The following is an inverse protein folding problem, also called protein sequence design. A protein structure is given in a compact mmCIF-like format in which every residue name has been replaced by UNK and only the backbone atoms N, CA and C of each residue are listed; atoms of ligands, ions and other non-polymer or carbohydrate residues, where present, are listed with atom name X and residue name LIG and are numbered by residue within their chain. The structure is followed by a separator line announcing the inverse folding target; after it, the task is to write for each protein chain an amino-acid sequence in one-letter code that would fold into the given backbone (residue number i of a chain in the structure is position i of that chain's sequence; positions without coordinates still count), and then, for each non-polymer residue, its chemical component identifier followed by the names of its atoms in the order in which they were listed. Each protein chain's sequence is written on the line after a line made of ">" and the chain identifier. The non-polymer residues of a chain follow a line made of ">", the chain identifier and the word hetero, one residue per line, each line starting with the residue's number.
data_IF_470006678985
#
_entry.id   IF_470006678985
#
_cell.length_a   1.000
_cell.length_b   1.000
_cell.length_c   1.000
_cell.angle_alpha   90.00
_cell.angle_beta   90.00
_cell.angle_gamma   90.00
#
_symmetry.space_group_name_H-M   'P 1'
#
loop_
_entity.id
_entity.type
_entity.pdbx_description
1 polymer ?
#
# COMPACT_ATOMS: atom_id res chain seq x y z
N UNK A 1 0.63 -1.38 -17.99
CA UNK A 1 1.60 -2.73 -17.99
C UNK A 1 2.01 -2.34 -19.20
N UNK A 2 1.14 -3.06 -20.24
CA UNK A 2 2.01 -3.48 -21.44
C UNK A 2 2.51 -2.56 -22.22
N UNK A 3 2.66 -0.83 -21.60
CA UNK A 3 3.19 0.03 -23.02
C UNK A 3 4.03 0.94 -22.21
N UNK A 4 3.86 1.36 -20.79
CA UNK A 4 4.63 1.90 -20.39
C UNK A 4 5.81 1.47 -19.56
N UNK A 5 6.88 1.55 -19.69
CA UNK A 5 8.05 0.56 -19.24
C UNK A 5 9.42 1.50 -18.95
N UNK A 6 8.90 3.12 -18.56
CA UNK A 6 9.78 3.40 -18.15
C UNK A 6 10.26 3.10 -16.30
N UNK A 7 11.63 4.06 -15.83
CA UNK A 7 11.89 3.37 -14.71
C UNK A 7 11.28 4.00 -13.45
N UNK A 8 10.26 4.73 -13.80
CA UNK A 8 9.43 5.34 -12.54
C UNK A 8 8.14 4.69 -12.14
N UNK A 9 8.47 4.01 -13.22
CA UNK A 9 7.12 2.47 -12.55
C UNK A 9 7.91 1.58 -11.76
N UNK A 10 9.01 1.50 -12.08
CA UNK A 10 9.89 0.84 -10.98
C UNK A 10 10.15 1.38 -9.90
N UNK A 11 10.71 2.51 -9.86
CA UNK A 11 10.66 3.64 -8.39
C UNK A 11 9.09 3.30 -7.69
N UNK A 12 7.95 2.88 -8.56
CA UNK A 12 6.94 3.02 -7.71
C UNK A 12 6.54 1.37 -7.11
N UNK A 13 7.09 0.79 -7.62
CA UNK A 13 6.93 -0.53 -7.11
C UNK A 13 7.75 -0.82 -5.89
N UNK A 14 9.64 0.06 -5.78
CA UNK A 14 10.04 -0.04 -4.50
C UNK A 14 9.66 0.75 -3.48
N UNK A 15 9.26 -0.39 -2.71
CA UNK A 15 8.63 0.50 -1.33
C UNK A 15 9.80 1.03 -0.67
N UNK A 16 11.45 0.59 -0.66
CA UNK A 16 12.55 1.74 -0.53
C UNK A 16 12.38 2.49 -1.30
N UNK A 17 12.58 2.61 -2.70
CA UNK A 17 13.24 3.55 -3.91
C UNK A 17 11.93 4.50 -4.06
N UNK A 18 10.88 4.19 -3.56
CA UNK A 18 9.89 5.21 -4.04
C UNK A 18 9.73 6.27 -2.87
N UNK A 19 10.49 6.60 -1.66
CA UNK A 19 10.78 7.18 -1.13
C UNK A 19 11.19 8.97 -0.82
N UNK A 20 12.20 8.55 -1.74
CA UNK A 20 13.02 9.34 -1.96
C UNK A 20 12.20 10.43 -3.83
N UNK A 21 11.07 9.87 -4.00
CA UNK A 21 10.92 10.20 -4.60
C UNK A 21 9.43 11.26 -4.12
N UNK A 22 8.90 10.30 -2.87
CA UNK A 22 7.68 10.95 -2.17
C UNK A 22 7.99 12.52 -1.45
N UNK A 23 9.60 11.86 -0.35
CA UNK A 23 9.89 12.91 -0.06
C UNK A 23 10.50 14.56 -0.98
N UNK A 24 10.82 13.97 -2.61
CA UNK A 24 10.60 15.13 -3.46
C UNK A 24 9.40 15.60 -3.40
N UNK A 25 8.97 15.03 -3.96
CA UNK A 25 7.51 15.87 -4.42
C UNK A 25 6.01 15.98 -3.42
N UNK A 26 6.45 15.91 -1.87
CA UNK A 26 5.41 15.96 -1.16
C UNK A 26 6.29 16.18 0.38
N UNK A 27 7.12 15.55 0.45
CA UNK A 27 8.17 15.72 1.67
C UNK A 27 8.04 14.91 2.82
N UNK A 28 9.05 14.45 3.21
CA UNK A 28 9.49 13.98 4.37
C UNK A 28 8.63 13.26 5.33
N UNK A 29 8.22 14.41 5.97
CA UNK A 29 7.08 14.69 6.79
C UNK A 29 5.68 13.26 6.81
N UNK A 30 5.59 13.18 5.07
CA UNK A 30 4.45 12.10 4.73
C UNK A 30 4.73 10.93 4.82
N UNK A 31 6.04 10.50 5.12
CA UNK A 31 6.84 9.18 5.07
C UNK A 31 6.67 8.74 6.48
N UNK A 32 6.23 6.92 6.71
CA UNK A 32 6.24 6.35 7.48
C UNK A 32 8.02 6.62 8.35
N UNK A 33 8.38 6.72 9.35
CA UNK A 33 9.70 6.71 9.77
C UNK A 33 9.98 5.30 9.59
N UNK A 34 11.01 4.75 8.84
CA UNK A 34 12.39 3.68 9.03
C UNK A 34 12.97 3.35 9.73
N UNK A 35 12.94 2.33 10.71
CA UNK A 35 14.35 1.58 11.41
C UNK A 35 14.94 0.88 10.78
N UNK A 36 14.84 0.70 9.19
CA UNK A 36 16.27 0.79 8.37
C UNK A 36 15.39 0.01 7.06
N UNK A 37 16.37 0.27 6.22
CA UNK A 37 16.27 -0.59 4.50
C UNK A 37 17.90 -1.82 5.02
N UNK A 38 17.67 -3.22 4.63
CA UNK A 38 18.45 -3.91 4.59
C UNK A 38 18.52 -4.85 3.25
N UNK A 39 19.87 -5.20 2.82
CA UNK A 39 19.73 -5.70 1.76
C UNK A 39 20.40 -7.19 2.19
N UNK A 40 21.37 -7.59 3.48
CA UNK A 40 21.07 -8.76 3.62
C UNK A 40 19.83 -8.98 4.94
N UNK A 41 18.83 -9.78 4.70
CA UNK A 41 17.91 -10.32 5.90
C UNK A 41 18.63 -10.57 7.41
N UNK A 42 19.73 -10.74 7.32
CA UNK A 42 20.87 -11.04 8.50
C UNK A 42 20.80 -9.94 9.60
N UNK A 43 21.05 -8.69 8.74
CA UNK A 43 20.90 -7.76 9.52
C UNK A 43 19.76 -7.25 9.76
N UNK A 44 18.85 -7.37 9.96
CA UNK A 44 17.76 -7.14 10.81
C UNK A 44 18.06 -7.80 12.28
N UNK A 45 19.05 -8.61 12.55
CA UNK A 45 19.05 -8.65 14.12
C UNK A 45 19.78 -7.53 14.60
N UNK A 46 20.52 -6.98 14.06
CA UNK A 46 21.05 -5.86 14.21
C UNK A 46 20.67 -4.24 14.50
N UNK A 47 19.06 -4.17 14.27
CA UNK A 47 18.39 -3.05 13.93
C UNK A 47 17.59 -2.98 15.44
N UNK A 48 17.94 -1.83 15.73
CA UNK A 48 17.02 -1.65 17.35
C UNK A 48 15.88 -1.18 16.74
N UNK A 49 14.55 -1.53 17.22
CA UNK A 49 13.15 -1.90 16.66
C UNK A 49 12.49 -1.34 18.65
N UNK A 50 11.47 -0.58 18.23
CA UNK A 50 10.48 -0.18 19.40
C UNK A 50 9.79 -1.97 19.46
N UNK A 51 9.19 -1.69 20.36
CA UNK A 51 7.72 -2.94 20.22
C UNK A 51 6.50 -2.94 19.31
N UNK A 52 7.02 -1.59 18.44
CA UNK A 52 5.70 -1.76 17.26
C UNK A 52 5.84 -1.46 15.92
N UNK A 53 6.49 -2.19 15.09
CA UNK A 53 6.97 -1.76 13.67
C UNK A 53 6.58 -2.90 12.52
N UNK A 54 6.57 -2.65 11.48
CA UNK A 54 6.11 -3.21 10.50
C UNK A 54 7.33 -4.02 9.61
N UNK A 55 7.65 -5.32 9.31
CA UNK A 55 8.72 -5.70 8.39
C UNK A 55 7.65 -5.67 7.09
N UNK A 56 8.38 -5.67 5.73
CA UNK A 56 7.69 -5.83 4.57
C UNK A 56 9.30 -5.89 3.46
N UNK A 57 8.69 -7.11 2.64
CA UNK A 57 9.54 -6.82 1.52
C UNK A 57 9.36 -5.45 0.28
N UNK A 58 10.53 -5.04 -0.38
CA UNK A 58 10.38 -4.16 -0.88
C UNK A 58 9.70 -4.30 -2.39
N UNK A 59 9.86 -5.64 -2.88
CA UNK A 59 9.31 -6.00 -3.97
C UNK A 59 8.33 -6.74 -4.23
N UNK A 60 7.61 -6.23 -4.35
CA UNK A 60 6.20 -7.20 -4.39
C UNK A 60 4.83 -6.63 -3.67
N UNK A 61 3.55 -6.88 -3.69
CA UNK A 61 2.31 -7.00 -2.54
C UNK A 61 1.80 -7.84 -2.44
N UNK A 62 1.21 -7.72 -0.89
CA UNK A 62 0.49 -8.97 -0.01
C UNK A 62 1.47 -9.45 1.06
N UNK A 63 2.98 -8.60 1.85
CA UNK A 63 3.46 -9.63 2.29
C UNK A 63 3.73 -8.38 3.28
N UNK A 64 3.75 -8.34 4.57
CA UNK A 64 4.18 -7.69 5.73
C UNK A 64 3.46 -8.35 7.02
N UNK A 65 4.85 -8.52 8.10
CA UNK A 65 4.65 -8.88 9.11
C UNK A 65 4.92 -7.47 10.38
N UNK A 66 3.09 -7.48 10.95
CA UNK A 66 3.00 -6.27 11.77
C UNK A 66 3.40 -6.93 13.19
N UNK A 67 3.83 -5.85 14.12
CA UNK A 67 4.71 -6.31 15.15
C UNK A 67 4.00 -5.59 16.33
N UNK A 68 3.06 -5.76 16.99
CA UNK A 68 2.66 -4.79 18.23
C UNK A 68 2.21 -5.49 19.35
N UNK A 69 1.72 -4.87 20.67
CA UNK A 69 1.09 -5.63 21.82
C UNK A 69 -0.17 -5.70 22.07
N UNK A 70 -0.57 -5.02 20.84
CA UNK A 70 -2.34 -4.87 20.68
C UNK A 70 -2.94 -6.40 19.49
N UNK A 71 -1.62 -7.05 19.13
CA UNK A 71 -1.75 -8.39 18.61
C UNK A 71 -2.58 -9.25 19.60
N UNK A 72 -3.64 -9.81 18.00
CA UNK A 72 -4.20 -11.05 18.77
C UNK A 72 -3.36 -12.04 19.63
N UNK A 73 -3.58 -12.66 21.09
CA UNK A 73 -2.89 -13.61 22.22
C UNK A 73 -2.10 -14.81 20.98
N UNK A 74 -3.09 -15.28 20.23
CA UNK A 74 -2.51 -16.83 19.61
C UNK A 74 -2.25 -16.78 18.24
N UNK A 75 -2.50 -15.68 17.56
CA UNK A 75 -1.20 -15.40 16.53
C UNK A 75 0.43 -15.60 16.35
N UNK A 76 0.40 -16.69 15.61
CA UNK A 76 1.71 -17.09 15.44
C UNK A 76 2.30 -16.50 13.93
N UNK A 77 4.04 -16.31 13.95
CA UNK A 77 4.38 -15.90 12.76
C UNK A 77 4.35 -17.60 11.99
N UNK A 78 4.15 -17.03 10.66
CA UNK A 78 3.71 -17.99 9.92
C UNK A 78 5.08 -18.70 9.33
N UNK A 79 5.39 -20.53 9.11
CA UNK A 79 6.75 -20.69 8.44
C UNK A 79 7.12 -19.87 7.03
N UNK A 80 8.34 -19.57 6.73
CA UNK A 80 8.90 -18.60 5.77
C UNK A 80 8.23 -19.31 4.58
N UNK A 81 7.89 -20.73 3.98
CA UNK A 81 7.43 -20.62 2.68
C UNK A 81 6.06 -20.37 2.39
N UNK A 82 5.07 -20.05 3.86
CA UNK A 82 4.06 -19.53 3.73
C UNK A 82 3.64 -17.88 3.93
N UNK A 83 4.70 -17.34 3.96
CA UNK A 83 4.76 -16.23 4.94
C UNK A 83 4.51 -14.91 3.84
N UNK A 84 4.16 -14.90 2.64
CA UNK A 84 3.51 -14.20 1.72
C UNK A 84 2.37 -13.89 2.02
N UNK A 85 2.20 -12.94 3.14
CA UNK A 85 0.43 -12.86 3.78
C UNK A 85 0.59 -11.71 4.60
N UNK A 86 -0.04 -11.15 4.95
CA UNK A 86 -0.40 -9.92 6.52
C UNK A 86 -0.42 -10.39 7.56
N UNK A 87 0.38 -10.63 8.02
CA UNK A 87 0.37 -10.96 9.71
C UNK A 87 0.01 -10.54 10.74
N UNK A 88 -0.20 -10.10 11.67
CA UNK A 88 -0.65 -9.24 12.93
C UNK A 88 0.04 -9.93 14.27
N UNK A 89 1.33 -10.10 15.03
CA UNK A 89 2.02 -11.02 15.93
C UNK A 89 2.31 -10.04 17.21
N UNK A 90 2.06 -10.87 18.10
CA UNK A 90 2.93 -10.00 19.50
C UNK A 90 4.71 -10.02 19.49
N UNK A 91 5.33 -9.29 20.40
CA UNK A 91 6.68 -8.80 20.15
C UNK A 91 7.39 -10.42 20.74
N UNK A 92 6.84 -11.05 21.62
CA UNK A 92 6.91 -12.26 22.53
C UNK A 92 7.06 -13.68 20.97
N UNK A 93 5.89 -13.42 20.02
CA UNK A 93 5.54 -14.03 18.90
C UNK A 93 6.83 -13.78 17.56
N UNK A 94 7.88 -12.64 17.58
CA UNK A 94 7.97 -12.15 16.56
C UNK A 94 9.47 -12.35 16.92
N UNK A 95 10.38 -13.53 17.28
CA UNK A 95 11.96 -13.51 17.48
C UNK A 95 12.44 -13.76 15.97
N UNK A 96 13.38 -12.83 16.26
CA UNK A 96 14.19 -11.85 15.18
C UNK A 96 14.62 -12.80 14.25
N UNK A 97 15.27 -14.30 15.18
CA UNK A 97 15.72 -15.27 13.38
C UNK A 97 14.92 -15.92 12.93
N UNK A 98 13.73 -15.71 13.21
CA UNK A 98 12.22 -16.19 12.64
C UNK A 98 11.86 -15.20 11.53
N UNK A 99 12.13 -13.87 11.66
CA UNK A 99 11.97 -12.84 11.17
C UNK A 99 13.13 -13.13 9.97
N UNK A 100 14.12 -13.12 10.38
CA UNK A 100 15.42 -13.59 9.19
C UNK A 100 15.00 -14.36 8.35
N UNK A 101 14.64 -15.85 8.84
CA UNK A 101 13.83 -16.96 7.69
C UNK A 101 12.66 -16.27 6.99
N UNK A 102 11.79 -16.18 7.52
CA UNK A 102 11.02 -15.11 6.61
C UNK A 102 11.33 -14.05 5.23
N UNK A 103 12.16 -13.02 5.69
CA UNK A 103 12.62 -12.58 4.81
C UNK A 103 14.03 -12.59 3.98
N UNK A 104 14.15 -13.91 4.53
CA UNK A 104 15.47 -14.64 3.41
C UNK A 104 14.35 -14.81 2.21
N UNK A 105 12.97 -15.86 2.91
CA UNK A 105 12.30 -16.59 1.66
C UNK A 105 11.77 -15.22 1.20
N UNK A 106 11.07 -14.25 1.48
CA UNK A 106 10.79 -13.51 0.68
C UNK A 106 11.92 -12.92 -0.52
N UNK A 107 13.03 -12.49 -0.03
CA UNK A 107 13.88 -11.77 -0.89
C UNK A 107 14.55 -13.32 -1.68
N UNK A 108 14.21 -14.36 -2.04
CA UNK A 108 13.99 -15.62 -2.76
C UNK A 108 13.04 -15.70 -4.22
N UNK A 109 12.09 -15.04 -3.49
CA UNK A 109 10.83 -15.14 -4.53
C UNK A 109 11.17 -14.07 -5.54
N UNK A 110 10.49 -14.31 -6.49
CA UNK A 110 10.14 -13.14 -7.85
C UNK A 110 8.74 -13.40 -7.82
N UNK A 111 8.42 -11.72 -7.65
CA UNK A 111 6.69 -11.10 -7.56
C UNK A 111 6.87 -11.09 -8.88
N UNK A 112 5.26 -10.50 -9.43
CA UNK A 112 4.97 -10.08 -10.51
C UNK A 112 4.91 -11.09 -11.85
N UNK A 113 5.33 -12.42 -11.58
CA UNK A 113 6.09 -13.08 -12.88
C UNK A 113 4.53 -13.95 -12.92
N UNK A 114 3.16 -13.60 -12.45
CA UNK A 114 1.79 -14.78 -12.70
C UNK A 114 1.63 -14.30 -14.14
N UNK A 115 0.10 -14.41 -14.09
CA UNK A 115 -0.49 -13.86 -15.26
C UNK A 115 -0.76 -12.18 -15.70
N UNK A 116 -0.68 -11.93 -14.38
CA UNK A 116 -0.94 -10.14 -14.54
C UNK A 116 0.25 -9.78 -15.10
N UNK A 117 1.75 -10.32 -14.75
CA UNK A 117 2.63 -9.74 -15.73
C UNK A 117 3.37 -8.55 -14.99
N UNK A 118 2.81 -7.78 -13.81
CA UNK A 118 3.34 -6.84 -12.96
C UNK A 118 5.20 -6.73 -13.46
N UNK A 119 5.84 -6.76 -14.71
CA UNK A 119 6.61 -6.88 -14.57
C UNK A 119 7.88 -5.89 -13.80
N UNK A 120 7.34 -4.39 -13.32
CA UNK A 120 8.33 -3.59 -12.77
C UNK A 120 9.17 -4.23 -11.81
N UNK A 121 8.03 -5.09 -10.38
CA UNK A 121 8.61 -6.11 -9.53
C UNK A 121 9.73 -6.53 -9.58
N UNK A 122 10.16 -7.67 -10.63
CA UNK A 122 11.01 -8.36 -11.20
C UNK A 122 12.62 -7.15 -11.45
N UNK A 123 12.04 -6.24 -11.60
CA UNK A 123 13.40 -5.13 -11.78
C UNK A 123 13.41 -4.44 -10.19
N UNK A 124 12.99 -4.18 -9.51
CA UNK A 124 12.74 -4.07 -7.68
C UNK A 124 13.86 -4.60 -6.87
N UNK A 125 15.32 -4.00 -6.94
CA UNK A 125 16.01 -4.52 -5.90
C UNK A 125 15.47 -5.22 -4.51
N UNK A 126 15.40 -6.46 -4.33
CA UNK A 126 15.16 -7.44 -3.29
C UNK A 126 16.04 -6.85 -2.08
N UNK A 127 14.71 -6.11 -1.52
CA UNK A 127 15.47 -5.69 -0.04
C UNK A 127 14.39 -6.31 1.25
N UNK A 128 14.41 -5.86 2.19
CA UNK A 128 13.35 -5.72 3.35
C UNK A 128 13.59 -4.34 3.73
N UNK A 129 12.45 -3.87 4.16
CA UNK A 129 11.98 -2.07 4.69
C UNK A 129 11.65 -2.53 6.64
N UNK A 130 11.78 -1.93 7.00
CA UNK A 130 11.15 -1.71 9.01
C UNK A 130 10.58 -0.57 8.81
N UNK A 131 9.39 -0.45 8.82
CA UNK A 131 9.03 0.61 9.48
C UNK A 131 8.41 0.98 10.77
N UNK A 132 7.70 1.95 11.30
CA UNK A 132 7.19 2.32 12.07
C UNK A 132 5.76 1.66 11.78
N UNK A 133 4.84 1.30 12.94
CA UNK A 133 3.15 0.80 12.77
C UNK A 133 2.63 1.94 12.89
N UNK A 134 1.76 2.20 12.14
CA UNK A 134 0.88 3.47 11.72
C UNK A 134 -0.52 3.28 12.33
N UNK A 135 -0.62 3.82 13.48
CA UNK A 135 -2.05 3.64 14.66
C UNK A 135 -2.81 4.65 14.30
N UNK A 136 -4.36 4.13 14.27
CA UNK A 136 -5.50 4.97 14.32
C UNK A 136 -5.77 5.54 15.63
N UNK A 137 -7.08 6.27 15.39
CA UNK A 137 -7.65 6.54 16.97
C UNK A 137 -7.81 5.37 17.90
N UNK A 138 -7.45 5.49 18.97
CA UNK A 138 -7.46 4.37 20.15
C UNK A 138 -6.51 3.56 19.69
N UNK A 139 -5.50 3.28 18.85
CA UNK A 139 -4.49 2.08 18.69
C UNK A 139 -4.88 1.56 17.19
N UNK A 140 -6.05 1.67 16.79
CA UNK A 140 -6.74 0.83 15.86
C UNK A 140 -5.53 0.59 14.98
N UNK A 141 -5.82 -0.50 13.68
CA UNK A 141 -5.08 -0.11 12.20
C UNK A 141 -5.91 1.05 11.32
N UNK A 142 -5.31 1.97 10.99
CA UNK A 142 -5.82 3.37 10.19
C UNK A 142 -6.88 2.07 9.29
N UNK A 143 -7.53 3.55 8.49
CA UNK A 143 -8.41 2.82 6.97
C UNK A 143 -6.97 3.36 6.32
N UNK A 144 -7.03 2.88 5.22
CA UNK A 144 -6.17 2.70 3.84
C UNK A 144 -7.10 3.78 2.73
N UNK A 145 -7.13 4.12 2.61
CA UNK A 145 -7.55 5.60 1.52
C UNK A 145 -6.93 5.57 -0.01
N UNK A 146 -7.34 5.16 -1.02
CA UNK A 146 -6.72 4.82 -2.01
C UNK A 146 -7.52 6.22 -2.87
N UNK A 147 -6.75 6.98 -3.47
CA UNK A 147 -6.91 7.91 -4.56
C UNK A 147 -6.75 7.61 -5.76
N UNK A 148 -7.73 7.18 -6.67
CA UNK A 148 -7.54 6.88 -7.81
C UNK A 148 -7.17 7.97 -8.88
N UNK A 149 -6.21 8.19 -9.26
CA UNK A 149 -5.52 10.05 -10.52
C UNK A 149 -5.39 9.51 -11.63
N UNK A 150 -6.31 10.20 -12.23
CA UNK A 150 -6.09 10.05 -14.04
C UNK A 150 -5.67 11.90 -14.41
N UNK A 151 -4.71 11.60 -15.02
CA UNK A 151 -4.06 12.89 -15.84
C UNK A 151 -3.81 14.16 -14.49
N UNK A 152 -3.78 13.56 -13.58
CA UNK A 152 -3.48 14.78 -12.18
C UNK A 152 -4.35 14.64 -11.40
N UNK A 153 -5.34 14.21 -11.45
CA UNK A 153 -6.63 14.35 -11.08
C UNK A 153 -7.39 13.53 -10.72
N UNK A 154 -7.52 13.55 -9.12
CA UNK A 154 -8.39 12.67 -8.23
C UNK A 154 -9.77 12.75 -8.60
N UNK A 155 -10.21 11.16 -8.72
CA UNK A 155 -11.66 10.73 -9.88
C UNK A 155 -12.76 10.12 -8.63
N UNK A 156 -11.89 9.19 -7.81
CA UNK A 156 -12.47 8.53 -7.04
C UNK A 156 -11.31 8.23 -5.89
N UNK A 157 -12.00 7.87 -4.67
CA UNK A 157 -11.40 7.46 -3.76
C UNK A 157 -12.25 5.95 -2.83
N UNK A 158 -11.51 5.13 -2.63
CA UNK A 158 -11.50 3.78 -2.23
C UNK A 158 -11.14 3.69 -0.95
N UNK A 159 -12.02 3.54 -0.12
CA UNK A 159 -11.44 3.15 1.82
C UNK A 159 -11.72 2.17 1.50
N UNK A 160 -10.70 0.84 2.35
CA UNK A 160 -10.41 -0.09 2.62
C UNK A 160 -10.41 -0.44 4.44
N UNK A 161 -10.77 -1.20 4.89
CA UNK A 161 -11.15 -0.92 6.55
C UNK A 161 -11.08 -2.19 7.07
N UNK A 162 -10.88 -2.37 7.93
CA UNK A 162 -10.83 -3.88 9.25
C UNK A 162 -9.96 -4.75 8.17
N UNK A 163 -8.59 -4.75 8.22
CA UNK A 163 -7.53 -5.37 7.58
C UNK A 163 -7.28 -6.70 8.17
N UNK A 164 -7.66 -6.84 9.31
CA UNK A 164 -7.32 -8.15 10.02
C UNK A 164 -8.86 -8.47 10.38
N UNK A 165 -9.41 -7.51 9.88
CA UNK A 165 -10.91 -8.45 10.95
C UNK A 165 -12.33 -8.26 9.98
N UNK A 166 -13.19 -7.62 9.84
CA UNK A 166 -14.33 -7.68 8.54
C UNK A 166 -14.18 -6.85 8.05
N UNK A 167 -13.29 -6.86 6.78
CA UNK A 167 -13.26 -6.16 5.78
C UNK A 167 -14.67 -5.28 5.02
N UNK A 168 -14.15 -4.16 5.45
CA UNK A 168 -15.27 -3.32 4.04
C UNK A 168 -14.29 -2.48 3.27
N UNK A 169 -14.98 -2.27 2.10
CA UNK A 169 -15.10 -1.44 1.01
C UNK A 169 -15.63 -0.36 1.05
N UNK A 170 -15.38 0.60 0.76
CA UNK A 170 -16.16 2.40 0.35
C UNK A 170 -15.73 2.82 -0.86
N UNK A 171 -16.61 3.06 -1.68
CA UNK A 171 -16.18 3.90 -2.78
C UNK A 171 -16.59 5.56 -2.75
N UNK A 172 -16.22 6.59 -3.04
CA UNK A 172 -16.68 7.86 -2.89
C UNK A 172 -16.19 9.18 -4.03
N UNK A 173 -16.94 10.10 -4.22
CA UNK A 173 -16.71 10.90 -5.25
C UNK A 173 -15.13 11.56 -4.61
N UNK A 174 -14.66 12.89 -5.09
CA UNK A 174 -13.13 13.69 -4.43
C UNK A 174 -14.41 14.72 -3.37
N UNK A 175 -15.89 15.05 -3.75
CA UNK A 175 -17.02 15.77 -2.72
C UNK A 175 -17.53 15.21 -1.71
N UNK A 176 -16.89 13.66 -1.78
CA UNK A 176 -17.04 12.47 -0.52
C UNK A 176 -18.57 12.33 -0.21
N UNK A 177 -19.03 11.80 -2.39
CA UNK A 177 -20.36 11.70 -2.01
C UNK A 177 -19.91 9.65 -2.27
N UNK A 178 -20.96 9.24 -1.70
CA UNK A 178 -20.57 7.89 -1.26
C UNK A 178 -21.50 7.32 -3.03
N UNK A 179 -20.43 6.26 -3.40
CA UNK A 179 -21.02 5.64 -4.75
C UNK A 179 -21.35 4.31 -4.12
N UNK A 180 -22.61 4.14 -4.73
CA UNK A 180 -23.26 2.81 -4.91
C UNK A 180 -22.78 1.26 -5.65
N UNK A 181 -21.19 1.15 -5.04
CA UNK A 181 -19.96 0.42 -5.96
C UNK A 181 -19.36 -0.17 -5.04
N UNK A 182 -18.88 -1.32 -5.95
CA UNK A 182 -18.34 -2.37 -4.67
C UNK A 182 -16.97 -3.47 -5.77
N UNK A 183 -16.10 -3.37 -4.92
CA UNK A 183 -14.80 -4.56 -5.43
C UNK A 183 -14.84 -5.33 -5.31
N UNK A 184 -15.80 -6.15 -4.14
CA UNK A 184 -16.06 -7.06 -3.45
C UNK A 184 -16.46 -7.47 -2.07
N UNK A 185 -15.64 -6.68 -1.28
CA UNK A 185 -15.99 -6.63 0.15
C UNK A 185 -17.24 -5.46 0.23
N UNK A 186 -18.02 -5.59 1.41
CA UNK A 186 -19.18 -4.83 1.40
C UNK A 186 -18.75 -3.30 2.01
N UNK A 187 -19.98 -2.75 1.85
CA UNK A 187 -19.81 -1.17 2.36
C UNK A 187 -20.07 -1.02 3.37
N UNK A 188 -19.71 0.38 4.49
CA UNK A 188 -20.22 0.68 5.53
C UNK A 188 -21.51 1.07 5.37
N UNK A 189 -22.54 0.84 6.16
CA UNK A 189 -23.78 1.56 6.64
C UNK A 189 -24.57 1.87 7.70
N UNK A 190 -24.64 3.38 8.06
CA UNK A 190 -24.46 4.76 7.04
C UNK A 190 -22.96 4.75 6.71
N UNK A 191 -23.02 5.58 5.43
CA UNK A 191 -20.98 5.77 5.05
C UNK A 191 -20.75 7.00 6.08
N UNK A 192 -19.05 6.66 5.74
CA UNK A 192 -18.46 7.30 6.65
C UNK A 192 -18.87 8.83 6.86
N UNK A 193 -18.17 9.56 7.61
CA UNK A 193 -18.04 11.03 7.75
C UNK A 193 -16.73 11.14 6.95
N UNK A 194 -17.31 12.54 6.20
CA UNK A 194 -15.99 13.11 5.66
C UNK A 194 -14.52 12.95 6.27
N UNK A 195 -13.67 12.95 5.95
CA UNK A 195 -12.13 13.21 6.88
C UNK A 195 -11.84 14.61 6.95
N UNK A 196 -11.04 15.32 7.83
CA UNK A 196 -10.75 16.64 7.98
C UNK A 196 -10.00 16.97 6.72
N UNK A 197 -9.33 16.30 6.85
CA UNK A 197 -7.89 16.62 5.79
C UNK A 197 -8.29 15.82 4.94
N UNK A 198 -9.19 15.88 3.86
CA UNK A 198 -9.86 14.82 2.86
C UNK A 198 -9.02 16.06 1.63
N UNK A 199 -9.14 17.26 1.13
CA UNK A 199 -8.38 17.90 0.75
C UNK A 199 -6.59 18.13 0.74
N UNK A 200 -6.27 17.61 1.75
CA UNK A 200 -4.74 17.98 1.58
C UNK A 200 -4.75 16.37 1.13
N UNK A 201 -5.32 15.63 1.55
CA UNK A 201 -4.92 13.99 0.98
C UNK A 201 -4.96 13.74 -0.80
N UNK A 202 -6.37 14.84 -1.09
CA UNK A 202 -6.49 14.72 -2.75
C UNK A 202 -5.10 15.88 -3.28
N UNK A 203 -4.60 16.48 -2.80
CA UNK A 203 -3.90 17.05 -3.38
C UNK A 203 -2.55 16.98 -3.06
N UNK A 204 -2.23 16.35 -2.24
CA UNK A 204 -1.08 15.27 -2.19
C UNK A 204 -1.04 14.08 -3.30
N UNK A 205 -2.12 13.49 -3.15
CA UNK A 205 -1.84 12.15 -4.15
C UNK A 205 -1.84 12.95 -5.91
N UNK A 206 -2.58 14.25 -5.93
CA UNK A 206 -2.32 14.99 -7.57
C UNK A 206 -0.58 15.14 -7.74
N UNK A 207 -0.39 15.74 -6.69
CA UNK A 207 1.03 15.95 -6.73
C UNK A 207 2.04 15.25 -7.05
N UNK A 208 1.61 13.45 -6.65
CA UNK A 208 2.54 12.29 -6.76
C UNK A 208 2.24 11.56 -8.06
N UNK A 209 0.88 12.59 -8.62
CA UNK A 209 0.63 11.44 -9.84
C UNK A 209 0.82 12.30 -11.06
N UNK A 210 1.65 13.50 -11.24
CA UNK A 210 2.07 14.46 -11.94
C UNK A 210 2.82 14.04 -12.78
N UNK A 211 3.60 12.96 -13.15
CA UNK A 211 3.70 12.51 -14.31
C UNK A 211 3.67 11.30 -14.67
N UNK A 212 2.09 10.75 -14.08
CA UNK A 212 1.51 9.83 -15.12
C UNK A 212 0.64 10.10 -15.45
N UNK A 213 0.10 9.11 -16.68
CA UNK A 213 -1.42 9.38 -16.78
C UNK A 213 -2.91 8.55 -16.05
N UNK A 214 -2.18 8.00 -15.09
CA UNK A 214 -3.00 7.16 -14.13
C UNK A 214 -1.85 6.25 -12.96
N UNK A 215 -2.11 6.77 -11.41
CA UNK A 215 -1.98 6.27 -10.35
C UNK A 215 -2.92 5.63 -9.74
N UNK A 216 -2.30 4.70 -9.15
CA UNK A 216 -3.39 5.04 -7.42
C UNK A 216 -2.72 5.18 -5.98
N UNK A 217 -2.86 6.41 -5.55
CA UNK A 217 -2.01 6.71 -4.46
C UNK A 217 -2.61 6.48 -3.19
N UNK A 218 -2.27 5.60 -2.11
CA UNK A 218 -2.32 5.25 -1.01
C UNK A 218 -1.75 6.16 0.38
N UNK A 219 -3.03 6.28 1.11
CA UNK A 219 -2.24 7.49 1.95
C UNK A 219 -3.30 6.58 3.48
N UNK A 220 -2.81 7.25 4.34
CA UNK A 220 -3.24 6.86 5.53
C UNK A 220 -3.45 8.29 6.64
N UNK A 221 -5.23 8.39 6.96
CA UNK A 221 -5.13 9.39 7.31
C UNK A 221 -4.95 9.19 9.20
N UNK A 222 -4.16 10.09 9.85
CA UNK A 222 -4.11 9.68 11.40
C UNK A 222 -5.05 10.98 11.82
N UNK A 223 -4.52 10.75 13.00
CA UNK A 223 -5.37 11.75 13.95
C UNK A 223 -4.39 13.11 14.08
N UNK A 224 -3.26 13.05 13.91
CA UNK A 224 -2.37 14.12 13.70
C UNK A 224 -1.66 14.11 12.39
N UNK A 225 -1.80 13.51 11.26
CA UNK A 225 -1.13 13.14 10.43
C UNK A 225 -1.77 12.77 9.15
N UNK A 226 -1.34 12.81 8.03
CA UNK A 226 -1.59 12.05 6.54
C UNK A 226 -0.19 11.26 6.30
N UNK A 227 -0.42 9.92 6.44
CA UNK A 227 1.07 9.22 5.69
C UNK A 227 1.03 8.41 4.67
N UNK A 228 1.87 8.60 3.91
CA UNK A 228 2.28 7.97 2.70
C UNK A 228 1.81 6.24 3.15
N UNK A 229 1.33 5.85 1.98
CA UNK A 229 1.37 4.64 1.66
C UNK A 229 2.07 3.81 0.65
N UNK A 230 1.01 3.69 -0.72
CA UNK A 230 1.89 3.22 -1.83
C UNK A 230 1.84 4.08 -3.06
N UNK A 231 2.37 3.92 -4.10
CA UNK A 231 1.63 4.50 -5.28
C UNK A 231 2.12 2.57 -6.48
N UNK A 232 0.37 2.38 -6.29
CA UNK A 232 0.14 1.75 -7.34
C UNK A 232 0.02 1.98 -8.99
N UNK A 233 0.94 1.57 -9.90
CA UNK A 233 0.43 1.44 -11.15
C UNK A 233 -0.68 0.56 -11.68
N UNK A 234 -0.88 -0.11 -11.43
CA UNK A 234 -1.87 -1.75 -11.62
C UNK A 234 -2.59 -1.91 -10.76
N UNK A 235 -3.77 -1.79 -10.11
CA UNK A 235 -4.71 -2.07 -9.20
C UNK A 235 -4.91 -3.47 -9.45
N UNK A 236 -4.87 -3.89 -8.52
CA UNK A 236 -4.90 -5.85 -8.69
C UNK A 236 -4.53 -6.50 -9.98
N UNK A 237 -3.68 -6.01 -10.52
CA UNK A 237 -2.91 -6.50 -12.01
C UNK A 237 -4.14 -5.63 -13.21
N UNK A 238 -4.80 -4.80 -12.94
CA UNK A 238 -5.72 -3.84 -13.83
C UNK A 238 -6.99 -5.36 -14.01
N UNK A 239 -7.61 -6.18 -13.43
CA UNK A 239 -8.40 -7.44 -13.78
C UNK A 239 -9.44 -7.52 -12.58
N UNK A 240 -9.57 -6.48 -11.61
CA UNK A 240 -10.56 -6.30 -10.91
C UNK A 240 -12.11 -5.60 -11.69
N UNK A 241 -12.85 -6.44 -11.35
CA UNK A 241 -13.99 -5.38 -11.94
C UNK A 241 -14.96 -4.62 -11.18
N UNK A 242 -15.23 -3.97 -11.20
CA UNK A 242 -16.30 -3.00 -10.20
C UNK A 242 -17.61 -3.84 -10.55
N UNK A 243 -18.74 -3.65 -9.36
CA UNK A 243 -20.27 -3.57 -9.44
C UNK A 243 -21.10 -2.72 -8.65
N UNK A 244 -22.22 -1.92 -9.30
CA UNK A 244 -22.64 -2.36 -10.71
C UNK A 244 -21.42 -2.60 -11.93
N UNK A 245 -21.05 -3.38 -12.97
CA UNK A 245 -20.53 -3.47 -14.13
C UNK A 245 -20.38 -1.63 -14.77
N UNK A 246 -21.74 -1.38 -14.99
CA UNK A 246 -21.47 0.05 -15.31
C UNK A 246 -20.32 1.17 -14.62
N UNK A 247 -19.68 0.93 -13.59
CA UNK A 247 -18.96 1.73 -13.26
C UNK A 247 -17.36 1.58 -14.10
N UNK A 248 -17.27 0.00 -14.64
CA UNK A 248 -16.35 0.04 -15.41
C UNK A 248 -15.76 0.66 -16.47
N UNK A 249 -17.03 0.68 -16.99
CA UNK A 249 -16.70 1.98 -18.19
C UNK A 249 -16.49 3.22 -17.80
N UNK A 250 -17.28 3.88 -17.09
CA UNK A 250 -17.23 5.04 -16.43
C UNK A 250 -16.01 5.19 -15.97
N UNK A 251 -15.25 4.60 -15.09
CA UNK A 251 -14.13 4.59 -14.60
C UNK A 251 -12.78 4.51 -15.33
N UNK A 252 -12.89 4.11 -16.48
CA UNK A 252 -11.72 3.71 -17.91
C UNK A 252 -12.66 5.47 -18.65
N UNK A 253 -13.22 5.66 -18.83
CA UNK A 253 -13.57 6.65 -19.51
C UNK A 253 -12.75 7.91 -18.81
N UNK A 254 -11.87 7.84 -17.31
CA UNK A 254 -11.27 9.11 -17.21
C UNK A 254 -9.80 8.94 -17.65
N UNK A 255 -9.37 7.79 -18.28
CA UNK A 255 -8.20 7.73 -18.77
C UNK A 255 -7.98 7.28 -20.25
N UNK A 256 -7.13 8.37 -20.85
CA UNK A 256 -6.80 8.09 -22.28
C UNK A 256 -5.68 8.02 -21.84
N UNK A 257 -5.01 6.56 -22.74
CA UNK A 257 -3.77 5.82 -22.67
C UNK A 257 -2.79 5.99 -23.65
N UNK A 258 -1.80 6.88 -23.66
CA UNK A 258 -0.79 7.57 -24.68
C UNK A 258 -0.29 6.36 -25.09
N UNK A 259 -0.34 6.94 -26.17
CA UNK A 259 0.38 5.79 -27.61
C UNK A 259 1.54 5.47 -27.26
N UNK A 260 2.47 6.05 -26.95
CA UNK A 260 3.70 6.45 -26.17
C UNK A 260 3.80 6.62 -25.40
N UNK A 261 5.02 6.23 -23.99
CA UNK A 261 5.46 7.09 -23.04
C UNK A 261 6.85 7.53 -23.05
N UNK A 262 7.21 8.57 -22.04
CA UNK A 262 8.46 9.40 -22.86
C UNK A 262 9.04 8.90 -21.90
#
# INVERSE_FOLDING_TARGET
>A
MLRDRRALIVTFADKAGVRDYVAERIGERYLPASYGIVDDPRDLVKLDLPDRYVVKPTHGSGAAIVVSPTALAATELPPAQWSWVYRHVRPEHAPRQQLVAIASHWMSQLYGQGPNREWAYGLVPRRVIVEEMLEGAEGAIPDDFKLFVFHGRCRYIQVDSGRFDDRTQDFYLPNWEHLPMSGGPAWIDPPRSRPARLDEMISLAERLAIETDFVRVDLYHLPDRIVFGELTSYPAGGESPFEPQTFNAEFGSHWTVPRRYR
#
